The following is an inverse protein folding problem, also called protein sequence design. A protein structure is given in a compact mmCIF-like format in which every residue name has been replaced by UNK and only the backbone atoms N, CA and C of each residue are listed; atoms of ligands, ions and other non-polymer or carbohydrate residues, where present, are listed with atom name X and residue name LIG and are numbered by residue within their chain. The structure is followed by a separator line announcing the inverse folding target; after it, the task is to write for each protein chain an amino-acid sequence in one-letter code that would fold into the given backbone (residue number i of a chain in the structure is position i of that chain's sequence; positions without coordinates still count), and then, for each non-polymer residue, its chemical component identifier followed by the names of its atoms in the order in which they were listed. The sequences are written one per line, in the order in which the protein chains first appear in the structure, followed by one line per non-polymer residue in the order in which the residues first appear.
data_IF_500408253760
#
_entry.id   IF_500408253760
#
_cell.length_a   1.000
_cell.length_b   1.000
_cell.length_c   1.000
_cell.angle_alpha   90.00
_cell.angle_beta   90.00
_cell.angle_gamma   90.00
#
_symmetry.space_group_name_H-M   'P 1'
#
loop_
_entity.id
_entity.type
_entity.pdbx_description
1 polymer ?
#
# COMPACT_ATOMS: atom_id res chain seq x y z
N UNK A 1 -14.18 19.26 -5.42
CA UNK A 1 -13.36 18.10 -5.16
C UNK A 1 -12.44 18.28 -5.54
N UNK A 2 -10.48 18.35 -5.28
CA UNK A 2 -9.61 17.90 -5.94
C UNK A 2 -9.41 16.75 -6.88
N UNK A 3 -9.90 17.28 -8.51
CA UNK A 3 -9.57 16.03 -9.62
C UNK A 3 -8.33 14.86 -9.59
N UNK A 4 -7.75 16.03 -9.24
CA UNK A 4 -6.02 15.60 -8.92
C UNK A 4 -5.56 14.19 -8.18
N UNK A 5 -5.92 14.46 -7.17
CA UNK A 5 -6.46 13.43 -6.11
C UNK A 5 -6.53 12.39 -6.41
N UNK A 6 -7.75 12.41 -6.53
CA UNK A 6 -8.42 10.49 -6.86
C UNK A 6 -7.69 10.26 -7.80
N UNK A 7 -7.17 10.67 -8.56
CA UNK A 7 -6.40 9.57 -9.31
C UNK A 7 -4.60 9.49 -9.28
N UNK A 8 -4.41 9.93 -8.01
CA UNK A 8 -2.82 9.66 -7.84
C UNK A 8 -2.53 9.09 -6.35
N UNK A 9 -1.67 7.65 -6.70
CA UNK A 9 -0.94 7.18 -5.34
C UNK A 9 -0.47 8.31 -4.34
N UNK A 10 -0.18 8.69 -3.40
CA UNK A 10 0.14 9.48 -2.76
C UNK A 10 1.30 8.61 -1.77
N UNK A 11 2.35 8.68 -1.31
CA UNK A 11 3.25 7.57 -0.42
C UNK A 11 4.22 8.90 0.02
N UNK A 12 3.95 9.32 1.28
CA UNK A 12 5.18 9.50 2.24
C UNK A 12 5.43 9.16 3.27
N UNK A 13 6.85 8.80 3.10
CA UNK A 13 7.85 7.87 4.03
C UNK A 13 9.05 9.02 4.80
N UNK A 14 8.99 8.06 6.02
CA UNK A 14 9.19 8.52 7.60
C UNK A 14 10.46 8.10 7.36
N UNK A 15 12.10 8.30 7.63
CA UNK A 15 12.80 7.31 7.96
C UNK A 15 14.24 8.08 9.04
N UNK A 16 13.47 6.96 10.72
CA UNK A 16 14.37 7.31 11.79
C UNK A 16 15.26 6.73 11.72
N UNK A 17 16.56 7.00 12.61
CA UNK A 17 17.87 6.70 12.45
C UNK A 17 18.38 6.86 13.89
N UNK A 18 18.17 5.69 14.61
CA UNK A 18 18.77 6.44 16.13
C UNK A 18 20.09 5.48 16.54
N UNK A 19 21.04 6.45 17.47
CA UNK A 19 22.39 5.55 17.37
C UNK A 19 22.75 5.54 18.84
N UNK A 20 23.16 5.05 19.84
CA UNK A 20 23.20 4.99 21.20
C UNK A 20 24.86 6.34 20.92
N UNK A 21 24.44 7.10 21.91
CA UNK A 21 25.37 7.81 21.92
C UNK A 21 26.74 8.01 22.96
N UNK A 22 26.64 7.44 24.20
CA UNK A 22 27.74 7.00 24.84
C UNK A 22 28.39 5.36 24.84
N UNK A 23 29.44 4.99 24.34
CA UNK A 23 30.35 4.18 24.31
C UNK A 23 30.65 3.48 25.96
N UNK A 24 30.28 4.77 27.03
CA UNK A 24 30.52 4.30 28.73
C UNK A 24 28.65 3.77 29.36
N UNK A 25 28.25 3.91 28.52
CA UNK A 25 26.53 2.94 29.21
C UNK A 25 26.36 1.66 28.82
N UNK A 26 26.86 1.39 27.77
CA UNK A 26 26.48 0.37 27.11
C UNK A 26 27.31 -0.73 27.42
N UNK A 27 28.54 -1.11 28.21
CA UNK A 27 29.03 -2.43 28.32
C UNK A 27 29.79 -3.37 27.03
N UNK A 28 28.90 -3.14 26.33
CA UNK A 28 29.47 -3.44 25.02
C UNK A 28 30.43 -2.73 24.00
N UNK A 29 31.47 -4.18 23.55
CA UNK A 29 32.81 -3.29 23.00
C UNK A 29 32.20 -2.97 21.59
N UNK A 30 31.10 -2.66 21.57
CA UNK A 30 30.61 -2.78 19.07
C UNK A 30 29.62 -1.40 19.96
N UNK A 31 30.17 -0.49 19.76
CA UNK A 31 29.16 0.61 19.79
C UNK A 31 28.36 1.14 18.42
N UNK A 32 28.72 0.12 17.21
CA UNK A 32 28.51 0.60 15.70
C UNK A 32 26.82 0.27 15.51
N UNK A 33 25.85 0.27 16.16
CA UNK A 33 24.64 -0.89 15.85
C UNK A 33 23.98 0.52 15.79
N UNK A 34 23.17 1.08 14.34
CA UNK A 34 21.89 1.63 14.08
C UNK A 34 21.18 1.09 13.54
N UNK A 35 19.92 1.81 15.03
CA UNK A 35 18.62 1.24 14.74
C UNK A 35 18.33 2.07 13.25
N UNK A 36 17.25 1.46 12.46
CA UNK A 36 16.88 2.08 11.24
C UNK A 36 15.22 1.75 11.25
N UNK A 37 14.14 2.80 11.57
CA UNK A 37 12.56 2.71 11.57
C UNK A 37 11.86 3.21 10.17
N UNK A 38 11.03 2.67 9.61
CA UNK A 38 10.68 3.21 8.57
C UNK A 38 8.79 3.62 8.58
N UNK A 39 8.18 4.48 8.54
CA UNK A 39 7.18 4.76 8.30
C UNK A 39 6.60 5.05 6.96
N UNK A 40 5.46 4.49 6.54
CA UNK A 40 4.57 4.52 5.25
C UNK A 40 3.62 4.86 5.70
N UNK A 41 2.98 6.41 5.12
CA UNK A 41 2.02 6.81 5.20
C UNK A 41 1.49 6.89 3.89
N UNK A 42 0.26 6.48 3.69
CA UNK A 42 0.02 6.01 1.87
C UNK A 42 -1.67 6.65 1.92
N UNK A 43 -2.08 7.16 0.60
CA UNK A 43 -3.00 7.64 0.15
C UNK A 43 -3.28 7.26 -0.81
N UNK A 44 -4.22 6.19 -1.55
CA UNK A 44 -4.28 5.40 -2.48
C UNK A 44 -5.40 6.59 -3.21
N UNK A 45 -5.45 6.21 -4.80
CA UNK A 45 -6.47 6.76 -5.48
C UNK A 45 -7.74 6.44 -5.51
N UNK A 46 -8.69 6.80 -6.02
CA UNK A 46 -10.31 6.18 -5.69
C UNK A 46 -10.13 4.90 -6.70
N UNK A 47 -11.19 4.20 -6.22
CA UNK A 47 -11.03 2.55 -6.58
C UNK A 47 -12.22 2.49 -7.56
N UNK A 48 -13.34 3.98 -7.86
CA UNK A 48 -14.14 3.89 -8.65
C UNK A 48 -14.08 3.89 -9.80
N UNK A 49 -15.49 2.73 -10.16
CA UNK A 49 -14.61 2.09 -11.74
C UNK A 49 -15.07 3.53 -12.93
N UNK A 50 -13.89 3.29 -13.83
CA UNK A 50 -13.89 4.48 -15.15
C UNK A 50 -15.21 4.49 -15.61
N UNK A 51 -16.13 3.64 -15.21
CA UNK A 51 -17.62 3.70 -16.25
C UNK A 51 -18.31 4.60 -16.02
N UNK A 52 -17.85 4.98 -14.41
CA UNK A 52 -18.86 6.09 -14.06
C UNK A 52 -18.42 7.30 -14.09
N UNK A 53 -17.03 7.51 -14.54
CA UNK A 53 -16.53 8.61 -14.55
C UNK A 53 -16.59 9.45 -16.23
N UNK A 54 -16.99 8.79 -17.10
CA UNK A 54 -17.19 9.18 -18.32
C UNK A 54 -16.08 9.45 -19.17
N UNK A 55 -14.92 9.48 -18.91
CA UNK A 55 -13.39 9.69 -19.04
C UNK A 55 -13.60 8.92 -20.64
N UNK A 56 -12.88 9.79 -21.58
CA UNK A 56 -12.44 9.08 -22.67
C UNK A 56 -11.09 9.58 -23.51
N UNK A 57 -9.79 8.93 -24.19
CA UNK A 57 -9.12 9.42 -24.46
C UNK A 57 -7.87 9.05 -23.73
N UNK A 58 -6.94 9.75 -23.22
CA UNK A 58 -5.84 9.74 -22.70
C UNK A 58 -6.42 9.86 -20.81
N UNK A 59 -7.51 10.17 -20.23
CA UNK A 59 -8.03 10.14 -19.19
C UNK A 59 -8.67 8.62 -18.91
N UNK A 60 -8.77 8.03 -19.82
CA UNK A 60 -9.75 6.51 -19.88
C UNK A 60 -7.95 5.40 -19.41
N UNK A 61 -7.24 6.05 -20.04
CA UNK A 61 -6.10 5.02 -19.89
C UNK A 61 -5.56 5.16 -18.89
N UNK A 62 -5.22 6.77 -18.59
CA UNK A 62 -4.60 6.60 -17.03
C UNK A 62 -5.56 6.04 -16.02
N UNK A 63 -6.97 6.48 -16.21
CA UNK A 63 -8.09 5.43 -14.98
C UNK A 63 -7.55 4.10 -14.80
N UNK A 64 -7.66 3.21 -16.17
CA UNK A 64 -6.88 2.02 -16.31
C UNK A 64 -6.01 1.48 -15.85
N UNK A 65 -4.70 2.28 -15.69
CA UNK A 65 -3.77 2.31 -14.91
C UNK A 65 -4.01 2.35 -13.49
N UNK A 66 -4.74 2.85 -12.98
CA UNK A 66 -4.79 3.42 -11.85
C UNK A 66 -5.73 2.10 -11.36
N UNK A 67 -6.39 1.78 -11.57
CA UNK A 67 -7.51 0.50 -11.40
C UNK A 67 -6.50 -0.77 -11.45
N UNK A 68 -5.66 -0.69 -12.28
CA UNK A 68 -4.92 -2.30 -12.57
C UNK A 68 -4.08 -2.30 -11.19
N UNK A 69 -3.80 -1.06 -10.76
CA UNK A 69 -2.37 -0.90 -9.70
C UNK A 69 -3.01 -1.52 -8.68
N UNK A 70 -4.12 -1.10 -8.26
CA UNK A 70 -5.48 -1.24 -7.16
C UNK A 70 -5.78 -2.84 -6.97
N UNK A 71 -5.89 -3.39 -8.06
CA UNK A 71 -6.25 -4.63 -8.68
C UNK A 71 -5.24 -5.56 -8.00
N UNK A 72 -3.79 -5.48 -8.45
CA UNK A 72 -2.93 -6.18 -8.09
C UNK A 72 -2.37 -6.22 -6.27
N UNK A 73 -2.54 -4.74 -5.94
CA UNK A 73 -2.58 -4.67 -4.45
C UNK A 73 -3.68 -5.53 -3.99
N UNK A 74 -4.43 -5.46 -4.30
CA UNK A 74 -6.33 -6.28 -3.87
C UNK A 74 -5.55 -8.13 -3.69
N UNK A 75 -4.39 -8.44 -5.04
CA UNK A 75 -4.08 -9.68 -5.21
C UNK A 75 -3.24 -10.45 -4.41
N UNK A 76 -2.37 -9.10 -4.08
CA UNK A 76 -0.98 -9.26 -3.25
C UNK A 76 -1.73 -9.45 -2.03
N UNK A 77 -2.00 -8.37 -1.26
CA UNK A 77 -2.87 -8.69 0.24
C UNK A 77 -3.82 -10.10 -0.09
N UNK A 78 -4.28 -10.72 -0.45
CA UNK A 78 -5.23 -11.76 -0.45
C UNK A 78 -4.37 -12.97 -0.38
N UNK A 79 -2.96 -13.13 -1.47
CA UNK A 79 -1.80 -14.16 -1.54
C UNK A 79 -1.04 -13.93 -0.02
N UNK A 80 -0.79 -12.93 0.67
CA UNK A 80 -0.44 -12.53 2.37
C UNK A 80 -1.54 -13.26 3.38
N UNK A 81 -2.87 -12.63 3.07
CA UNK A 81 -3.70 -13.45 3.67
C UNK A 81 -3.68 -15.14 3.64
N UNK A 82 -3.89 -15.47 2.35
CA UNK A 82 -4.00 -17.24 2.21
C UNK A 82 -3.43 -18.25 3.16
N UNK A 83 -1.73 -17.76 3.44
CA UNK A 83 -0.99 -18.25 5.07
C UNK A 83 -0.66 -19.71 3.73
N UNK A 84 -1.08 -19.79 2.44
CA UNK A 84 0.01 -20.64 1.71
C UNK A 84 1.41 -21.17 1.58
N UNK A 85 1.70 -21.59 1.94
CA UNK A 85 3.35 -21.69 2.16
C UNK A 85 4.42 -21.61 1.28
N UNK A 86 3.76 -21.92 0.04
CA UNK A 86 4.46 -22.47 -1.61
C UNK A 86 3.43 -21.08 -2.72
N UNK A 87 2.76 -20.29 -1.92
CA UNK A 87 2.04 -18.73 -2.52
C UNK A 87 2.93 -17.35 -2.90
N UNK A 88 3.58 -17.97 -4.17
CA UNK A 88 4.59 -17.00 -4.50
C UNK A 88 3.88 -15.71 -4.82
N UNK A 89 4.14 -14.57 -3.61
CA UNK A 89 3.54 -13.07 -4.27
C UNK A 89 4.25 -12.20 -5.13
N UNK A 90 3.64 -11.74 -6.35
CA UNK A 90 3.92 -11.27 -6.99
C UNK A 90 3.77 -9.57 -7.16
N UNK A 91 4.89 -9.09 -6.24
CA UNK A 91 5.05 -7.67 -6.26
C UNK A 91 5.32 -6.97 -7.31
N UNK A 92 6.03 -7.44 -8.21
CA UNK A 92 6.38 -6.69 -9.66
C UNK A 92 5.18 -6.34 -10.27
N UNK A 93 4.40 -6.63 -10.53
CA UNK A 93 2.89 -6.48 -11.43
C UNK A 93 2.49 -5.24 -11.46
N UNK A 94 3.00 -4.30 -10.65
CA UNK A 94 2.88 -2.99 -10.27
C UNK A 94 3.95 -2.09 -9.57
N UNK A 95 4.08 -0.94 -10.03
CA UNK A 95 4.64 0.17 -9.30
C UNK A 95 4.39 0.19 -8.02
N UNK A 96 3.21 0.71 -8.07
CA UNK A 96 2.68 0.66 -6.15
C UNK A 96 3.21 -0.54 -5.97
N UNK A 97 2.65 -1.83 -5.54
CA UNK A 97 3.21 -2.87 -5.12
C UNK A 97 4.61 -3.31 -4.59
N UNK A 98 5.29 -2.96 -6.01
CA UNK A 98 6.89 -2.74 -5.93
C UNK A 98 7.21 -1.92 -4.45
N UNK A 99 6.76 -1.02 -4.55
CA UNK A 99 7.10 0.12 -3.67
C UNK A 99 6.99 -0.20 -1.84
N UNK A 100 5.48 -0.56 -2.27
CA UNK A 100 5.04 -0.93 -0.92
C UNK A 100 5.46 -2.21 -0.58
N UNK A 101 6.22 -2.88 -0.86
CA UNK A 101 6.68 -4.37 -0.73
C UNK A 101 7.54 -4.33 0.74
N UNK A 102 8.18 -3.60 1.20
CA UNK A 102 8.88 -3.25 2.56
C UNK A 102 8.18 -3.41 3.20
N UNK A 103 6.53 -2.74 3.16
CA UNK A 103 5.52 -2.24 4.30
C UNK A 103 4.87 -3.24 4.53
N UNK A 104 4.51 -4.25 3.36
CA UNK A 104 3.32 -5.82 3.11
C UNK A 104 4.46 -6.79 3.66
N UNK A 105 5.70 -6.73 3.64
CA UNK A 105 6.31 -8.06 3.40
C UNK A 105 6.79 -8.03 5.13
N UNK A 106 7.15 -9.62 5.65
CA UNK A 106 6.99 -10.04 7.13
C UNK A 106 7.35 -9.09 8.44
N UNK A 107 8.21 -8.18 8.07
CA UNK A 107 8.96 -7.27 8.80
C UNK A 107 8.22 -6.24 8.98
N UNK A 108 6.64 -5.90 8.19
CA UNK A 108 6.21 -4.78 8.46
C UNK A 108 5.00 -4.49 9.40
N UNK A 109 4.52 -3.78 10.52
CA UNK A 109 3.22 -3.43 10.93
C UNK A 109 2.30 -2.63 9.85
N UNK A 110 1.42 -3.36 9.25
CA UNK A 110 0.80 -2.71 8.38
C UNK A 110 -0.97 -2.63 8.98
N UNK A 111 -1.62 -1.46 8.63
CA UNK A 111 -3.12 -1.27 8.97
C UNK A 111 -3.26 -0.64 8.02
N UNK A 112 -4.91 -1.18 7.42
CA UNK A 112 -5.67 -0.46 6.04
C UNK A 112 -6.80 -0.17 6.64
N UNK A 113 -7.23 1.29 6.20
CA UNK A 113 -8.36 2.21 6.45
C UNK A 113 -9.14 2.05 5.25
N UNK A 114 -10.20 1.41 5.19
CA UNK A 114 -11.51 1.49 4.25
C UNK A 114 -12.48 2.58 4.74
N UNK A 115 -12.78 3.17 3.86
CA UNK A 115 -13.87 4.02 3.65
C UNK A 115 -14.91 3.64 2.78
N UNK A 116 -15.87 2.94 3.48
CA UNK A 116 -17.29 2.55 2.65
C UNK A 116 -18.43 3.86 3.16
N UNK A 117 -18.96 3.65 1.93
CA UNK A 117 -20.71 4.71 1.43
C UNK A 117 -21.64 3.59 1.64
N UNK A 118 -22.65 4.12 2.19
CA UNK A 118 -24.01 2.71 2.38
C UNK A 118 -24.54 3.53 1.53
N UNK A 119 -24.16 4.64 0.16
CA UNK A 119 -25.28 5.10 -0.93
C UNK A 119 -25.30 4.01 -1.89
N UNK A 120 -26.31 3.37 -2.29
CA UNK A 120 -26.60 2.65 -3.34
C UNK A 120 -26.06 2.83 -4.75
N UNK A 121 -25.78 4.24 -5.06
CA UNK A 121 -25.79 4.89 -5.95
C UNK A 121 -23.89 4.66 -5.82
N UNK A 122 -23.63 4.51 -5.30
CA UNK A 122 -22.12 4.33 -5.03
C UNK A 122 -22.00 2.45 -4.86
N UNK A 123 -22.30 1.54 -6.13
CA UNK A 123 -21.78 0.38 -5.61
C UNK A 123 -20.44 -0.04 -6.14
N UNK A 124 -19.48 0.37 -4.71
CA UNK A 124 -18.17 0.12 -4.62
C UNK A 124 -18.49 -1.30 -4.78
N UNK A 125 -18.05 -2.49 -5.62
CA UNK A 125 -17.53 -3.65 -5.30
C UNK A 125 -16.81 -3.83 -4.28
N UNK A 126 -16.65 -3.75 -3.43
CA UNK A 126 -16.27 -4.48 -2.10
C UNK A 126 -15.62 -5.57 -2.23
N UNK A 127 -14.43 -5.89 -2.67
CA UNK A 127 -13.95 -7.22 -2.92
C UNK A 127 -14.32 -7.99 -1.81
N UNK A 128 -15.24 -8.92 -2.27
CA UNK A 128 -15.78 -9.81 -0.83
C UNK A 128 -14.57 -10.48 0.10
N UNK A 129 -13.44 -9.36 1.14
CA UNK A 129 -13.47 -10.21 2.03
C UNK A 129 -14.08 -11.54 2.31
N UNK A 130 -14.01 -13.17 1.56
CA UNK A 130 -14.03 -14.10 2.84
C UNK A 130 -13.64 -14.02 3.97
N UNK A 131 -14.45 -14.07 4.58
CA UNK A 131 -13.98 -14.74 6.28
C UNK A 131 -13.39 -16.06 5.68
N UNK A 132 -12.46 -16.23 6.59
CA UNK A 132 -11.89 -17.60 6.74
C UNK A 132 -12.12 -17.51 7.89
#
# INVERSE_FOLDING_TARGET
MNQQSSRSHTIFKIVCESRLRDEALSGVADPGGVLVGQLSLVDLAGSESVRFTGATGETLDEARKINLSLSVLSRVISSLASKSENSHVSYRDSKLTRILQSSLDGNARTAIIACVTPSSSFCVRAARAREA
#
